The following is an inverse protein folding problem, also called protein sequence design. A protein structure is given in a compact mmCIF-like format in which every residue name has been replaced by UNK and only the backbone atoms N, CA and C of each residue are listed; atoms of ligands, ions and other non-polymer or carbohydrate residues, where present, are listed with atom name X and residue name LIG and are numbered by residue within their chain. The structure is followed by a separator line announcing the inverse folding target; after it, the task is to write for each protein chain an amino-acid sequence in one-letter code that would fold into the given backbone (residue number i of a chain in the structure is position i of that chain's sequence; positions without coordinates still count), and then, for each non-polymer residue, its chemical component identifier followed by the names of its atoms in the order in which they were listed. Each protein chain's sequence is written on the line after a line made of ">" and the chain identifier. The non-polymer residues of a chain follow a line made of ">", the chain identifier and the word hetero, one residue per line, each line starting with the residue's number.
data_IF_568983056584
#
_entry.id   IF_568983056584
#
_cell.length_a   1.000
_cell.length_b   1.000
_cell.length_c   1.000
_cell.angle_alpha   90.00
_cell.angle_beta   90.00
_cell.angle_gamma   90.00
#
_symmetry.space_group_name_H-M   'P 1'
#
loop_
_entity.id
_entity.type
_entity.pdbx_description
1 polymer ?
#
# COMPACT_ATOMS: atom_id res chain seq x y z
N UNK A 1 -24.27 -11.06 49.79
CA UNK A 1 -23.35 -12.52 49.43
C UNK A 1 -22.10 -12.09 49.58
N UNK A 2 -21.07 -12.09 50.27
CA UNK A 2 -19.51 -12.04 50.04
C UNK A 2 -18.75 -13.09 49.76
N UNK A 3 -18.14 -13.42 48.54
CA UNK A 3 -16.77 -14.29 48.96
C UNK A 3 -15.63 -13.40 48.09
N UNK A 4 -14.66 -12.90 48.73
CA UNK A 4 -13.33 -13.00 48.80
C UNK A 4 -12.53 -14.43 48.66
N UNK A 5 -11.86 -14.00 47.83
CA UNK A 5 -10.19 -15.05 47.71
C UNK A 5 -9.04 -14.43 47.64
N UNK A 6 -8.62 -13.95 48.85
CA UNK A 6 -7.19 -13.40 48.44
C UNK A 6 -6.28 -15.05 48.20
N UNK A 7 -5.46 -14.86 47.76
CA UNK A 7 -3.93 -15.76 47.99
C UNK A 7 -2.54 -15.07 47.96
N UNK A 8 -1.85 -14.79 48.92
CA UNK A 8 -0.63 -14.19 48.66
C UNK A 8 0.60 -14.54 48.36
N UNK A 9 1.64 -14.33 47.96
CA UNK A 9 3.23 -15.55 48.21
C UNK A 9 3.69 -15.70 47.24
N UNK A 10 4.68 -15.47 46.22
CA UNK A 10 6.16 -14.91 47.02
C UNK A 10 7.07 -14.45 45.55
N UNK A 11 7.65 -13.58 45.86
CA UNK A 11 8.81 -13.07 45.12
C UNK A 11 10.02 -14.11 45.61
N UNK A 12 10.53 -14.59 43.77
CA UNK A 12 12.40 -14.65 44.12
C UNK A 12 13.12 -14.41 43.19
N UNK A 13 13.70 -13.09 43.63
CA UNK A 13 14.99 -12.77 42.82
C UNK A 13 15.74 -13.87 42.16
N UNK A 14 16.58 -13.50 40.86
CA UNK A 14 18.49 -13.45 40.82
C UNK A 14 18.72 -13.66 39.29
N UNK A 15 18.90 -12.56 38.36
CA UNK A 15 19.98 -12.47 37.52
C UNK A 15 21.38 -12.58 38.31
N UNK A 16 22.42 -13.40 37.14
CA UNK A 16 23.51 -12.52 37.04
C UNK A 16 23.70 -12.40 35.39
N UNK A 17 24.61 -11.48 35.15
CA UNK A 17 25.75 -10.90 33.74
C UNK A 17 27.21 -11.44 33.96
N UNK A 18 27.92 -11.09 32.97
CA UNK A 18 27.81 -11.34 32.02
C UNK A 18 29.16 -12.11 31.21
N UNK A 19 29.69 -12.35 30.32
CA UNK A 19 30.56 -13.27 29.62
C UNK A 19 31.25 -12.97 28.08
N UNK A 20 31.66 -12.10 27.66
CA UNK A 20 32.43 -11.68 26.30
C UNK A 20 33.40 -12.80 25.86
N UNK A 21 33.72 -13.37 24.84
CA UNK A 21 34.93 -13.01 24.08
C UNK A 21 34.63 -13.25 22.33
N UNK A 22 35.67 -12.20 21.93
CA UNK A 22 35.76 -12.20 20.43
C UNK A 22 36.81 -13.50 20.20
N UNK A 23 36.55 -14.08 18.78
CA UNK A 23 37.61 -14.48 18.44
C UNK A 23 37.24 -14.80 16.26
N UNK A 24 37.87 -13.61 15.76
CA UNK A 24 37.81 -14.15 14.61
C UNK A 24 39.30 -15.05 14.18
N UNK A 25 40.07 -15.71 13.16
CA UNK A 25 40.52 -14.93 12.19
C UNK A 25 40.35 -15.66 10.90
N UNK A 26 39.90 -15.09 9.54
CA UNK A 26 40.66 -14.83 8.35
C UNK A 26 40.91 -16.12 7.68
N UNK A 27 40.21 -16.56 6.54
CA UNK A 27 41.13 -16.83 5.68
C UNK A 27 40.49 -16.90 4.44
N UNK A 28 41.29 -16.46 3.34
CA UNK A 28 40.85 -15.69 1.99
C UNK A 28 41.61 -16.91 0.82
N UNK A 29 40.70 -17.53 -0.05
CA UNK A 29 41.14 -18.26 -0.95
C UNK A 29 40.43 -17.99 -2.40
N UNK A 30 40.79 -17.27 -3.28
CA UNK A 30 40.42 -17.04 -4.80
C UNK A 30 40.98 -18.36 -5.11
N UNK A 31 39.70 -18.96 -6.48
CA UNK A 31 39.96 -19.00 -7.43
C UNK A 31 39.01 -19.60 -8.46
N UNK A 32 38.81 -18.49 -9.45
CA UNK A 32 39.17 -18.73 -10.73
C UNK A 32 38.43 -19.75 -11.92
N UNK A 33 37.46 -19.33 -12.44
CA UNK A 33 36.86 -19.99 -14.08
C UNK A 33 37.01 -21.02 -14.75
N UNK A 34 35.85 -21.58 -15.21
CA UNK A 34 35.42 -22.11 -16.49
C UNK A 34 34.71 -22.44 -17.29
N UNK A 35 34.54 -21.41 -18.07
CA UNK A 35 33.36 -21.32 -19.44
C UNK A 35 33.76 -22.54 -20.47
N UNK A 36 33.54 -22.54 -21.04
CA UNK A 36 33.63 -23.30 -22.52
C UNK A 36 32.35 -23.26 -23.26
N UNK A 37 32.23 -22.82 -24.56
CA UNK A 37 31.92 -22.38 -25.82
C UNK A 37 31.66 -24.05 -26.60
N UNK A 38 30.48 -23.68 -27.55
CA UNK A 38 30.20 -24.25 -29.00
C UNK A 38 29.87 -25.66 -28.91
N UNK A 39 29.06 -26.23 -29.69
CA UNK A 39 28.83 -26.20 -31.09
C UNK A 39 27.43 -26.77 -31.55
N UNK A 40 26.60 -26.34 -32.55
CA UNK A 40 25.74 -27.46 -33.09
C UNK A 40 25.91 -28.39 -34.11
N UNK A 41 25.39 -29.18 -34.27
CA UNK A 41 24.43 -28.35 -35.16
C UNK A 41 22.94 -29.11 -36.05
N UNK A 42 22.26 -28.85 -36.83
CA UNK A 42 21.12 -29.11 -37.53
C UNK A 42 20.44 -30.10 -37.20
N UNK A 43 19.11 -30.14 -37.45
CA UNK A 43 17.98 -31.69 -37.63
C UNK A 43 16.65 -31.08 -37.93
N UNK A 44 16.13 -30.81 -39.18
CA UNK A 44 14.78 -30.80 -39.88
C UNK A 44 13.66 -30.46 -39.01
N UNK A 45 12.78 -29.58 -39.53
CA UNK A 45 11.47 -29.41 -39.79
C UNK A 45 10.56 -30.86 -39.37
N UNK A 46 9.77 -30.80 -38.56
CA UNK A 46 8.09 -30.94 -38.28
C UNK A 46 6.83 -30.68 -37.73
N UNK A 47 5.98 -29.62 -38.95
CA UNK A 47 4.88 -28.79 -38.85
C UNK A 47 3.96 -29.20 -37.94
N UNK A 48 3.52 -28.83 -37.06
CA UNK A 48 1.96 -29.15 -36.03
C UNK A 48 2.04 -28.05 -35.62
N UNK A 49 0.76 -27.36 -35.78
CA UNK A 49 0.66 -26.03 -35.72
C UNK A 49 0.40 -25.66 -34.02
N UNK A 50 0.65 -24.49 -32.99
CA UNK A 50 0.13 -23.99 -32.38
C UNK A 50 -0.12 -22.45 -32.45
N UNK A 51 -1.02 -22.03 -31.72
CA UNK A 51 -1.26 -20.72 -32.60
C UNK A 51 -0.45 -20.10 -31.22
N UNK A 52 1.24 -19.41 -31.58
CA UNK A 52 1.51 -18.11 -30.50
C UNK A 52 0.31 -16.98 -30.84
N UNK A 53 -0.18 -16.61 -29.93
CA UNK A 53 -0.63 -15.29 -29.95
C UNK A 53 0.91 -14.76 -29.79
N UNK A 54 1.63 -14.29 -30.47
CA UNK A 54 1.97 -12.85 -30.61
C UNK A 54 1.42 -11.75 -30.39
N UNK A 55 1.04 -11.39 -29.20
CA UNK A 55 0.07 -10.11 -29.36
C UNK A 55 1.18 -9.20 -29.17
N UNK A 56 2.00 -8.79 -30.17
CA UNK A 56 2.57 -7.33 -30.81
C UNK A 56 1.38 -6.07 -31.13
N UNK A 57 0.80 -5.74 -29.70
CA UNK A 57 0.55 -4.68 -29.06
C UNK A 57 1.38 -3.63 -29.44
N UNK A 58 1.24 -2.89 -30.77
CA UNK A 58 2.00 -1.54 -30.97
C UNK A 58 1.70 -0.86 -29.65
N UNK A 59 2.16 0.15 -29.14
CA UNK A 59 2.30 0.89 -28.01
C UNK A 59 2.25 2.26 -28.32
N UNK A 60 0.59 2.37 -28.79
CA UNK A 60 0.22 3.49 -28.65
C UNK A 60 -1.41 4.20 -28.53
N UNK A 61 -2.10 3.54 -27.36
CA UNK A 61 -2.75 3.42 -26.75
C UNK A 61 -2.46 4.73 -25.77
N UNK A 62 -3.14 5.38 -26.04
CA UNK A 62 -3.12 7.07 -24.89
C UNK A 62 -3.59 6.29 -23.66
N UNK A 63 -2.81 5.47 -22.68
CA UNK A 63 -3.34 4.50 -21.49
C UNK A 63 -4.38 5.93 -20.61
N UNK A 64 -4.59 6.45 -20.64
CA UNK A 64 -5.05 7.87 -19.27
C UNK A 64 -6.34 7.92 -20.06
N UNK A 65 -6.40 7.61 -21.34
CA UNK A 65 -8.04 8.03 -21.80
C UNK A 65 -9.09 6.95 -21.42
N UNK A 66 -10.28 6.98 -20.80
CA UNK A 66 -11.51 6.27 -20.25
C UNK A 66 -12.09 5.85 -21.96
N UNK A 67 -11.88 4.81 -22.36
CA UNK A 67 -13.31 3.98 -22.94
C UNK A 67 -13.91 3.65 -22.55
N UNK A 68 -15.73 4.22 -22.40
CA UNK A 68 -16.37 4.01 -21.31
C UNK A 68 -17.02 2.65 -20.97
N UNK A 69 -16.68 2.13 -22.37
CA UNK A 69 -17.06 0.68 -22.63
C UNK A 69 -16.21 -0.61 -22.24
N UNK A 70 -15.09 -0.02 -22.27
CA UNK A 70 -13.83 -1.23 -22.20
C UNK A 70 -13.90 -1.63 -21.05
N UNK A 71 -13.93 -2.81 -20.62
CA UNK A 71 -13.78 -4.03 -19.74
C UNK A 71 -12.01 -4.23 -18.99
N UNK A 72 -11.59 -3.86 -18.07
CA UNK A 72 -9.67 -4.12 -18.11
C UNK A 72 -9.60 -5.61 -18.51
N UNK A 73 -8.36 -6.01 -18.87
CA UNK A 73 -7.89 -7.24 -19.59
C UNK A 73 -8.53 -8.21 -18.80
N UNK A 74 -8.61 -9.67 -19.12
CA UNK A 74 -9.05 -10.57 -18.54
C UNK A 74 -7.94 -11.29 -17.93
N UNK A 75 -7.63 -11.79 -17.16
CA UNK A 75 -6.54 -13.13 -16.49
C UNK A 75 -6.74 -13.94 -16.20
N UNK A 76 -6.78 -15.29 -16.91
CA UNK A 76 -7.27 -16.07 -16.94
C UNK A 76 -6.44 -17.14 -15.91
N UNK A 77 -7.20 -17.91 -14.72
CA UNK A 77 -6.64 -18.56 -13.87
C UNK A 77 -6.56 -20.12 -14.25
N UNK A 78 -5.41 -20.59 -15.28
CA UNK A 78 -5.53 -21.65 -15.11
C UNK A 78 -4.80 -22.61 -14.25
N UNK A 79 -5.18 -23.66 -14.04
CA UNK A 79 -4.94 -24.18 -12.80
C UNK A 79 -3.18 -24.95 -13.31
N UNK A 80 -2.67 -25.30 -13.82
CA UNK A 80 -1.01 -25.34 -14.53
C UNK A 80 -0.70 -24.30 -14.31
N UNK A 81 -0.88 -22.82 -14.38
CA UNK A 81 0.01 -22.14 -14.59
C UNK A 81 0.42 -21.83 -13.12
N UNK A 82 1.39 -21.81 -12.93
CA UNK A 82 2.50 -21.15 -11.84
C UNK A 82 1.47 -19.86 -10.79
N UNK A 83 1.43 -19.87 -9.92
CA UNK A 83 1.15 -18.74 -8.50
C UNK A 83 1.55 -17.56 -9.05
N UNK A 84 2.96 -17.72 -9.40
CA UNK A 84 4.00 -16.58 -9.84
C UNK A 84 3.34 -15.75 -10.90
N UNK A 85 3.36 -16.69 -12.41
CA UNK A 85 2.85 -15.89 -13.21
C UNK A 85 1.29 -15.27 -13.26
N UNK A 86 0.70 -16.27 -12.27
CA UNK A 86 -1.08 -15.34 -12.31
C UNK A 86 -0.19 -14.02 -11.48
N UNK A 87 0.31 -13.88 -10.56
CA UNK A 87 0.40 -12.93 -9.84
C UNK A 87 0.81 -11.85 -10.77
N UNK A 88 2.22 -12.13 -11.29
CA UNK A 88 2.25 -11.42 -12.46
C UNK A 88 1.50 -10.71 -13.97
N UNK A 89 0.24 -11.82 -13.88
CA UNK A 89 -0.55 -11.04 -15.01
C UNK A 89 -1.26 -10.41 -14.54
N UNK A 90 -1.46 -10.50 -12.95
CA UNK A 90 -2.88 -9.64 -11.97
C UNK A 90 -2.06 -8.59 -11.89
N UNK A 91 -0.70 -8.06 -12.08
CA UNK A 91 -0.39 -6.85 -11.93
C UNK A 91 -0.54 -6.53 -13.02
N UNK A 92 -0.16 -6.99 -14.14
CA UNK A 92 -0.13 -6.36 -15.76
C UNK A 92 -1.57 -5.46 -15.44
N UNK A 93 -2.40 -6.18 -15.45
CA UNK A 93 -3.73 -6.15 -15.53
C UNK A 93 -4.48 -4.95 -14.43
N UNK A 94 -3.96 -4.71 -13.50
CA UNK A 94 -4.10 -3.58 -12.03
C UNK A 94 -3.70 -2.19 -12.41
N UNK A 95 -2.60 -1.89 -13.40
CA UNK A 95 -2.73 -1.00 -14.14
C UNK A 95 -3.52 -0.44 -15.32
N UNK A 96 -4.36 -1.42 -15.61
CA UNK A 96 -5.50 -0.65 -16.70
C UNK A 96 -6.73 -0.90 -15.90
N UNK A 97 -6.97 -0.99 -14.91
CA UNK A 97 -8.22 -0.82 -13.98
C UNK A 97 -8.91 0.70 -13.63
N UNK A 98 -10.30 0.78 -13.79
CA UNK A 98 -11.04 1.93 -13.63
C UNK A 98 -12.03 1.80 -13.02
N UNK A 99 -12.21 3.25 -12.12
CA UNK A 99 -13.30 3.36 -11.17
C UNK A 99 -14.01 4.57 -11.54
N UNK A 100 -15.76 4.32 -11.80
CA UNK A 100 -16.27 5.62 -11.93
C UNK A 100 -15.18 6.29 -13.41
N UNK A 101 -14.87 6.21 -14.70
CA UNK A 101 -14.28 6.33 -15.47
C UNK A 101 -12.74 7.10 -15.40
N UNK A 102 -12.27 6.84 -14.03
CA UNK A 102 -11.25 7.13 -13.42
C UNK A 102 -10.07 6.02 -13.74
N UNK A 103 -9.07 6.31 -13.97
CA UNK A 103 -7.61 5.20 -13.51
C UNK A 103 -7.68 5.18 -12.30
N UNK A 104 -7.82 3.38 -11.44
CA UNK A 104 -7.35 2.75 -10.24
C UNK A 104 -6.20 2.47 -10.34
N UNK A 105 -5.13 2.34 -9.83
CA UNK A 105 -4.21 1.39 -9.78
C UNK A 105 -3.79 0.49 -8.42
N UNK A 106 -5.13 -0.02 -8.38
CA UNK A 106 -5.39 -1.02 -6.90
C UNK A 106 -5.59 -2.24 -7.06
N UNK A 107 -5.83 -3.40 -6.39
CA UNK A 107 -5.87 -4.48 -7.04
C UNK A 107 -7.78 -4.86 -5.69
N UNK A 108 -8.44 -5.27 -6.61
CA UNK A 108 -9.83 -5.32 -6.37
C UNK A 108 -9.43 -6.16 -4.55
N UNK A 109 -8.67 -7.02 -4.04
CA UNK A 109 -8.53 -7.77 -2.68
C UNK A 109 -8.08 -6.53 -2.00
N UNK A 110 -7.40 -5.74 -2.67
CA UNK A 110 -6.77 -4.93 -1.53
C UNK A 110 -7.98 -3.40 -1.36
N UNK A 111 -8.62 -3.41 -2.14
CA UNK A 111 -9.61 -2.18 -2.26
C UNK A 111 -10.83 -2.95 -1.16
N UNK A 112 -11.04 -4.57 -1.57
CA UNK A 112 -12.02 -4.79 -0.54
C UNK A 112 -11.58 -5.19 1.06
N UNK A 113 -9.91 -4.58 1.27
CA UNK A 113 -9.51 -4.75 2.55
C UNK A 113 -9.80 -3.49 3.14
N UNK A 114 -9.99 -2.63 2.11
CA UNK A 114 -9.87 -1.14 2.73
C UNK A 114 -11.46 -0.73 2.88
N UNK A 115 -12.09 -1.91 2.47
CA UNK A 115 -13.77 -1.66 2.30
C UNK A 115 -13.96 -2.05 4.21
N UNK A 116 -12.93 -2.92 4.40
CA UNK A 116 -13.05 -3.96 6.35
C UNK A 116 -12.59 -2.44 6.99
N UNK A 117 -11.35 -1.66 6.97
CA UNK A 117 -10.71 -1.16 7.40
C UNK A 117 -11.26 -0.01 7.87
N UNK A 118 -11.80 0.67 6.89
CA UNK A 118 -12.88 2.08 6.28
C UNK A 118 -13.99 1.71 7.65
N UNK A 119 -14.83 0.45 7.39
CA UNK A 119 -16.19 0.00 8.44
C UNK A 119 -15.37 -0.02 9.52
N UNK A 120 -14.79 -0.54 10.29
CA UNK A 120 -14.19 -1.20 11.38
C UNK A 120 -13.54 -0.55 12.10
N UNK A 121 -12.80 1.02 11.15
CA UNK A 121 -11.94 1.96 12.19
C UNK A 121 -13.14 3.23 12.35
N UNK A 122 -14.30 3.32 11.88
CA UNK A 122 -15.38 4.21 11.17
C UNK A 122 -14.46 5.48 10.70
N UNK A 123 -13.50 5.20 9.88
CA UNK A 123 -13.22 6.31 8.95
C UNK A 123 -13.89 7.58 8.77
N UNK A 124 -13.61 8.64 9.39
CA UNK A 124 -14.24 9.97 8.10
C UNK A 124 -13.27 10.47 7.38
N UNK A 125 -12.20 10.50 7.67
CA UNK A 125 -11.44 11.29 6.76
C UNK A 125 -10.36 9.99 6.53
N UNK A 126 -10.16 10.35 4.78
CA UNK A 126 -9.12 9.47 4.29
C UNK A 126 -7.85 11.18 3.98
N UNK A 127 -6.65 10.70 4.26
CA UNK A 127 -5.22 11.64 3.61
C UNK A 127 -4.75 10.58 2.57
N UNK A 128 -5.15 10.88 1.94
CA UNK A 128 -4.27 10.05 0.44
C UNK A 128 -2.75 10.81 0.33
N UNK A 129 -1.72 10.15 0.34
CA UNK A 129 -0.58 10.68 -0.50
C UNK A 129 -0.14 10.31 -1.82
N UNK A 130 -0.39 10.83 -2.55
CA UNK A 130 0.01 10.59 -4.44
C UNK A 130 -1.71 10.29 -4.95
N UNK A 131 -1.89 11.21 -5.30
CA UNK A 131 -3.42 11.52 -5.83
C UNK A 131 -3.42 10.80 -7.72
N UNK A 132 -2.16 10.91 -8.31
CA UNK A 132 -2.41 10.11 -9.28
C UNK A 132 -3.03 10.39 -10.25
N UNK A 133 -4.45 10.03 -11.11
CA UNK A 133 -5.50 10.52 -11.52
C UNK A 133 -6.75 10.40 -11.15
N UNK A 134 -6.68 10.69 -9.97
CA UNK A 134 -7.84 10.97 -8.99
C UNK A 134 -8.88 9.40 -8.35
N UNK A 135 -8.82 8.09 -9.50
CA UNK A 135 -10.14 6.91 -8.88
C UNK A 135 -9.40 6.59 -8.08
N UNK A 136 -8.69 6.37 -6.97
CA UNK A 136 -8.65 6.14 -5.76
C UNK A 136 -9.26 7.42 -4.89
N UNK A 137 -9.16 8.42 -4.81
CA UNK A 137 -9.60 9.38 -4.11
C UNK A 137 -10.99 9.72 -4.24
N UNK A 138 -12.06 9.35 -5.50
CA UNK A 138 -13.13 9.18 -5.92
C UNK A 138 -13.73 8.02 -5.17
N UNK A 139 -12.87 6.75 -5.45
CA UNK A 139 -13.40 5.47 -4.74
C UNK A 139 -13.38 5.70 -3.46
N UNK A 140 -12.26 6.33 -2.59
CA UNK A 140 -12.69 6.76 -1.24
C UNK A 140 -13.62 7.61 -0.52
N UNK A 141 -13.96 8.64 -1.86
CA UNK A 141 -14.83 9.36 -0.98
C UNK A 141 -16.42 8.78 -1.49
N UNK A 142 -16.61 8.00 -2.62
CA UNK A 142 -17.75 7.33 -2.62
C UNK A 142 -18.06 6.24 -1.41
N UNK A 143 -16.96 5.15 -0.90
CA UNK A 143 -17.42 5.20 0.13
C UNK A 143 -17.21 5.70 1.75
N UNK A 144 -16.98 6.28 1.96
CA UNK A 144 -17.10 7.47 3.00
C UNK A 144 -18.51 7.96 3.34
N UNK A 145 -18.73 7.93 1.95
CA UNK A 145 -20.56 8.59 1.90
C UNK A 145 -21.22 7.56 2.07
N UNK A 146 -20.98 6.37 1.58
CA UNK A 146 -21.70 5.01 1.82
C UNK A 146 -22.21 4.88 3.50
N UNK A 147 -20.49 5.11 4.33
CA UNK A 147 -20.93 5.05 5.39
C UNK A 147 -21.49 5.73 5.85
N UNK A 148 -21.53 6.89 5.84
CA UNK A 148 -22.26 8.12 5.81
C UNK A 148 -24.40 7.83 5.94
N UNK A 149 -24.35 7.27 4.27
CA UNK A 149 -25.90 6.48 4.07
C UNK A 149 -26.11 5.32 4.77
N UNK A 150 -25.19 4.40 5.91
CA UNK A 150 -25.53 3.67 6.77
C UNK A 150 -26.01 3.99 7.99
N UNK A 151 -25.18 5.32 8.29
CA UNK A 151 -25.70 5.90 9.67
C UNK A 151 -24.12 5.43 10.49
N UNK A 152 -23.44 4.74 9.66
CA UNK A 152 -21.57 4.48 10.63
C UNK A 152 -20.99 5.46 11.10
N UNK A 153 -20.89 6.56 10.10
CA UNK A 153 -20.07 8.03 10.67
C UNK A 153 -21.31 8.98 10.12
N UNK A 154 -21.07 9.76 11.14
CA UNK A 154 -21.30 11.35 10.69
C UNK A 154 -20.92 11.92 9.00
N UNK A 155 -22.22 12.88 8.77
CA UNK A 155 -22.16 13.50 7.32
C UNK A 155 -21.06 14.16 7.04
N UNK A 156 -20.13 14.67 8.41
CA UNK A 156 -18.89 15.64 8.03
C UNK A 156 -17.70 14.10 7.41
N UNK A 157 -18.06 14.19 6.46
CA UNK A 157 -16.50 13.84 5.67
C UNK A 157 -15.76 14.03 5.12
N UNK A 158 -14.04 13.37 4.82
CA UNK A 158 -13.27 14.41 3.79
C UNK A 158 -12.32 13.16 3.19
N UNK A 159 -11.83 13.36 1.76
CA UNK A 159 -10.60 13.00 1.35
C UNK A 159 -9.87 14.01 1.10
N UNK A 160 -8.50 14.37 1.28
CA UNK A 160 -7.76 15.25 0.95
C UNK A 160 -6.65 14.80 0.39
N UNK A 161 -6.49 14.72 -0.92
CA UNK A 161 -5.82 13.89 -1.84
C UNK A 161 -4.37 14.74 -1.60
N UNK A 162 -2.92 14.54 -1.63
CA UNK A 162 -1.99 15.26 -1.76
C UNK A 162 -1.24 14.88 -2.97
N UNK A 163 -0.73 16.06 -3.56
CA UNK A 163 0.71 15.17 -4.70
C UNK A 163 1.20 16.38 -5.37
N UNK A 164 2.63 16.44 -5.77
CA UNK A 164 3.35 17.62 -6.68
C UNK A 164 2.23 18.51 -7.18
N UNK A 165 1.56 17.93 -8.10
CA UNK A 165 0.82 18.38 -8.91
C UNK A 165 -0.96 18.11 -9.01
N UNK A 166 -1.27 18.91 -9.42
CA UNK A 166 -2.86 18.06 -8.69
C UNK A 166 -4.15 18.93 -10.07
N UNK A 167 -3.30 19.23 -11.16
CA UNK A 167 -3.88 19.74 -12.04
C UNK A 167 -4.59 18.90 -13.35
N UNK A 168 -4.11 17.88 -13.43
CA UNK A 168 -4.65 16.77 -14.36
C UNK A 168 -5.51 15.68 -13.12
N UNK A 169 -5.37 15.75 -12.16
CA UNK A 169 -6.29 14.93 -11.19
C UNK A 169 -7.78 15.86 -11.10
N UNK A 170 -7.90 17.17 -10.90
CA UNK A 170 -8.43 18.47 -10.61
C UNK A 170 -9.49 18.06 -12.01
N UNK A 171 -9.00 18.29 -13.18
CA UNK A 171 -9.35 18.74 -14.53
C UNK A 171 -10.39 17.09 -14.72
N UNK A 172 -9.40 15.40 -14.57
CA UNK A 172 -10.34 14.29 -14.77
C UNK A 172 -11.67 14.35 -13.28
N UNK A 173 -11.38 14.33 -12.24
CA UNK A 173 -12.19 14.28 -11.21
C UNK A 173 -13.97 14.86 -11.65
N UNK A 174 -13.15 16.74 -12.22
CA UNK A 174 -14.38 17.70 -12.14
C UNK A 174 -14.94 17.38 -13.88
N UNK A 175 -14.46 16.18 -14.46
CA UNK A 175 -14.92 15.75 -15.54
C UNK A 175 -16.36 14.61 -14.95
N UNK A 176 -15.55 13.33 -14.09
CA UNK A 176 -16.28 12.14 -13.74
C UNK A 176 -17.54 13.16 -12.76
N UNK A 177 -17.09 13.64 -11.71
CA UNK A 177 -17.97 14.12 -11.06
C UNK A 177 -18.15 15.68 -10.65
N UNK A 178 -18.84 16.52 -11.37
CA UNK A 178 -18.58 18.55 -11.31
C UNK A 178 -18.87 18.27 -9.92
N UNK A 179 -19.31 17.75 -8.73
CA UNK A 179 -19.43 17.95 -7.13
C UNK A 179 -18.60 17.04 -6.56
N UNK A 180 -17.13 16.78 -6.81
CA UNK A 180 -16.27 16.42 -5.81
C UNK A 180 -15.76 16.99 -5.46
N UNK A 181 -15.59 18.74 -5.41
CA UNK A 181 -15.01 19.22 -4.44
C UNK A 181 -15.63 19.38 -3.25
N UNK A 182 -17.15 19.13 -3.36
CA UNK A 182 -18.11 18.77 -2.13
C UNK A 182 -17.02 18.26 -0.86
N UNK A 183 -16.56 16.89 -1.20
CA UNK A 183 -16.36 16.21 0.16
C UNK A 183 -14.72 15.76 -0.47
N UNK A 184 -13.97 16.28 -1.42
CA UNK A 184 -12.75 15.95 -2.67
C UNK A 184 -11.89 17.19 -1.68
N UNK A 185 -10.87 17.23 -1.19
CA UNK A 185 -9.85 18.52 -1.24
C UNK A 185 -8.07 18.18 -2.35
N UNK A 186 -8.40 18.53 -2.82
CA UNK A 186 -6.65 18.21 -3.68
C UNK A 186 -6.07 19.81 -3.12
N UNK A 187 -4.82 19.15 -2.89
CA UNK A 187 -3.84 19.69 -1.95
C UNK A 187 -2.04 19.78 -2.75
N UNK A 188 -1.82 20.89 -3.34
CA UNK A 188 -0.51 20.12 -4.15
C UNK A 188 0.82 20.85 -3.13
N UNK A 189 1.62 19.76 -2.65
CA UNK A 189 3.02 19.98 -2.41
C UNK A 189 3.61 18.41 -2.08
N UNK A 190 4.57 18.60 -1.40
CA UNK A 190 5.77 17.66 -1.46
C UNK A 190 5.74 16.63 0.43
N UNK A 191 5.12 15.48 0.05
CA UNK A 191 5.23 14.76 1.16
C UNK A 191 6.73 15.05 2.32
N UNK A 192 7.61 15.19 1.36
CA UNK A 192 9.42 15.41 2.21
C UNK A 192 9.23 16.83 3.27
N UNK A 193 7.82 17.49 2.65
CA UNK A 193 8.23 19.02 3.68
C UNK A 193 7.18 18.74 4.81
N UNK A 194 7.56 18.71 6.12
CA UNK A 194 7.58 18.99 7.44
C UNK A 194 5.57 19.93 7.13
N UNK A 195 6.04 21.28 6.80
CA UNK A 195 5.00 22.19 6.54
C UNK A 195 3.67 21.94 6.05
N UNK A 196 3.84 20.48 4.96
CA UNK A 196 2.37 20.03 4.57
C UNK A 196 1.56 19.65 5.47
N UNK A 197 2.29 18.40 5.90
CA UNK A 197 1.39 17.66 7.27
C UNK A 197 1.07 18.77 7.97
N UNK A 198 1.08 19.50 8.40
CA UNK A 198 0.59 20.67 9.23
C UNK A 198 -0.76 21.59 8.45
N UNK A 199 -0.20 21.84 6.93
CA UNK A 199 -1.25 22.43 5.91
C UNK A 199 -2.81 21.67 6.16
N UNK A 200 -2.16 19.91 5.83
CA UNK A 200 -3.26 18.88 5.91
C UNK A 200 -4.20 18.76 7.10
N UNK A 201 -3.23 19.05 8.34
CA UNK A 201 -4.12 18.52 9.21
C UNK A 201 -5.28 19.81 9.81
N UNK A 202 -4.62 21.04 9.69
CA UNK A 202 -5.75 21.99 9.65
C UNK A 202 -7.12 21.53 8.20
N UNK A 203 -7.25 20.96 7.44
CA UNK A 203 -8.46 20.58 6.39
C UNK A 203 -9.39 19.48 7.39
N UNK A 204 -8.24 18.47 8.67
CA UNK A 204 -9.05 17.34 8.87
C UNK A 204 -10.20 18.44 10.47
N UNK A 205 -11.35 17.52 10.02
CA UNK A 205 -12.05 18.01 11.22
C UNK A 205 -11.79 17.90 12.57
N UNK A 206 -12.09 18.29 13.69
CA UNK A 206 -11.26 18.50 15.08
C UNK A 206 -12.15 16.86 15.61
N UNK A 207 -11.58 16.04 16.23
CA UNK A 207 -11.70 14.78 16.01
C UNK A 207 -12.06 13.77 15.42
N UNK A 208 -12.01 13.74 13.90
CA UNK A 208 -12.44 13.46 12.97
C UNK A 208 -11.41 11.87 13.43
N UNK A 209 -11.96 11.06 12.74
CA UNK A 209 -11.12 9.46 12.61
C UNK A 209 -10.85 9.56 11.03
N UNK A 210 -9.07 9.41 11.34
CA UNK A 210 -8.04 9.85 10.07
C UNK A 210 -7.84 8.27 9.74
N UNK A 211 -7.43 8.38 8.48
CA UNK A 211 -6.55 7.17 7.61
C UNK A 211 -5.83 7.74 7.08
N UNK A 212 -4.46 7.31 7.14
CA UNK A 212 -3.57 7.72 6.28
C UNK A 212 -3.20 7.36 5.08
N UNK A 213 -2.96 7.11 3.59
CA UNK A 213 -2.43 6.44 2.66
C UNK A 213 -1.80 6.74 2.14
N UNK A 214 -0.42 6.03 2.34
CA UNK A 214 0.98 6.53 1.35
C UNK A 214 0.78 5.65 -0.30
N UNK A 215 0.82 6.75 -1.14
CA UNK A 215 0.97 5.78 -2.62
C UNK A 215 1.47 6.74 -3.32
N UNK A 216 3.10 7.32 -2.86
CA UNK A 216 3.57 8.08 -3.73
C UNK A 216 4.53 7.55 -4.73
N UNK A 217 6.07 7.54 -4.43
CA UNK A 217 6.84 7.30 -5.35
C UNK A 217 7.45 5.96 -5.29
N UNK A 218 7.32 5.37 -3.93
CA UNK A 218 7.78 3.81 -3.66
C UNK A 218 8.99 3.51 -3.65
N UNK A 219 9.72 5.00 -2.90
CA UNK A 219 10.96 5.42 -2.35
C UNK A 219 11.34 5.24 -1.15
N UNK A 220 12.62 4.42 -0.63
CA UNK A 220 12.79 4.57 1.00
C UNK A 220 12.39 6.22 1.66
N UNK A 221 13.64 6.73 0.76
CA UNK A 221 13.38 8.14 1.23
C UNK A 221 11.94 9.11 1.34
N UNK A 222 10.70 8.53 0.27
CA UNK A 222 9.78 9.34 0.43
C UNK A 222 8.64 8.45 1.72
N UNK A 223 8.99 7.20 1.23
CA UNK A 223 8.13 6.34 2.36
C UNK A 223 8.39 6.67 3.84
N UNK A 224 9.74 6.75 3.95
CA UNK A 224 10.33 6.86 5.17
C UNK A 224 9.38 8.57 5.65
N UNK A 225 9.80 9.43 4.41
CA UNK A 225 9.24 10.95 5.15
C UNK A 225 7.69 10.78 5.06
N UNK A 226 6.96 10.07 4.87
CA UNK A 226 4.93 10.44 4.62
C UNK A 226 5.12 9.78 6.40
N UNK A 227 5.83 8.45 6.66
CA UNK A 227 5.79 8.01 7.84
C UNK A 227 6.32 9.13 9.29
N UNK A 228 7.01 9.70 9.20
CA UNK A 228 7.22 10.79 9.47
C UNK A 228 6.26 11.98 9.83
N UNK A 229 6.35 12.35 8.77
CA UNK A 229 5.49 13.69 9.01
C UNK A 229 3.87 13.40 9.56
N UNK A 230 2.93 12.61 8.84
CA UNK A 230 1.69 12.47 8.82
C UNK A 230 1.16 11.76 9.63
N UNK A 231 1.72 10.31 10.10
CA UNK A 231 1.35 9.62 11.21
C UNK A 231 0.91 9.65 12.59
N UNK A 232 1.37 10.98 12.73
CA UNK A 232 0.36 11.88 13.97
C UNK A 232 -1.01 12.50 13.42
N UNK A 233 -1.71 12.10 12.38
CA UNK A 233 -2.70 11.71 12.37
C UNK A 233 -3.65 11.37 12.82
N UNK A 234 -3.16 10.00 12.51
CA UNK A 234 -3.44 8.92 12.27
C UNK A 234 -4.05 8.38 14.29
N UNK A 235 -5.42 8.35 14.55
CA UNK A 235 -6.05 8.49 16.15
C UNK A 235 -5.60 6.97 16.30
N UNK A 236 -6.18 6.52 17.64
CA UNK A 236 -5.95 5.54 18.41
C UNK A 236 -6.58 4.06 17.50
N UNK A 237 -5.76 3.09 17.29
CA UNK A 237 -6.59 2.28 16.66
C UNK A 237 -7.24 2.42 15.16
N UNK A 238 -6.96 3.27 14.40
CA UNK A 238 -7.01 3.97 12.85
C UNK A 238 -5.55 3.61 12.50
N UNK A 239 -5.25 3.71 10.97
CA UNK A 239 -4.43 3.07 9.76
C UNK A 239 -3.82 4.34 9.59
N UNK A 240 -2.32 3.69 9.26
CA UNK A 240 -2.11 4.26 7.98
C UNK A 240 -1.49 3.00 7.62
N UNK A 241 -1.68 3.26 6.41
CA UNK A 241 -1.04 2.33 4.82
C UNK A 241 -0.59 2.92 4.05
N UNK A 242 0.54 2.08 3.61
CA UNK A 242 1.63 2.23 2.95
C UNK A 242 1.67 1.20 1.74
N UNK A 243 1.19 1.91 0.70
CA UNK A 243 0.85 1.19 -0.64
C UNK A 243 2.16 0.77 -1.00
N UNK A 244 2.33 -0.45 -2.03
CA UNK A 244 3.07 -0.59 -2.84
C UNK A 244 4.36 -1.82 -2.19
N UNK A 245 4.00 -1.72 -0.99
CA UNK A 245 5.45 -2.93 -0.77
C UNK A 245 5.73 -4.31 -1.72
N UNK A 246 5.18 -4.53 -2.71
CA UNK A 246 4.93 -5.55 -3.61
C UNK A 246 6.77 -4.82 -4.71
N UNK A 247 7.03 -3.70 -4.17
CA UNK A 247 8.08 -3.21 -5.32
C UNK A 247 9.85 -3.94 -4.82
N UNK A 248 9.59 -4.33 -3.36
CA UNK A 248 10.43 -5.17 -2.53
C UNK A 248 10.68 -6.63 -2.63
N UNK A 249 9.87 -7.12 -3.60
CA UNK A 249 9.70 -8.97 -4.07
C UNK A 249 9.98 -8.68 -5.31
N UNK A 250 11.55 -9.40 -5.09
CA UNK A 250 12.27 -9.80 -6.63
C UNK A 250 11.74 -10.22 -7.41
N UNK A 251 10.49 -11.14 -6.94
CA UNK A 251 9.76 -12.41 -8.02
C UNK A 251 8.55 -11.29 -8.70
N UNK A 252 7.51 -10.25 -7.95
CA UNK A 252 6.83 -9.42 -8.06
C UNK A 252 6.90 -8.34 -8.69
N UNK A 253 8.30 -7.72 -8.27
CA UNK A 253 8.71 -6.32 -8.67
C UNK A 253 8.28 -6.02 -10.15
N UNK A 254 7.59 -4.45 -10.01
CA UNK A 254 7.57 -4.11 -11.64
C UNK A 254 8.23 -3.86 -12.25
N UNK A 255 8.77 -3.67 -13.87
CA UNK A 255 9.89 -2.83 -13.98
C UNK A 255 10.07 -1.42 -13.37
N UNK A 256 11.34 -1.01 -13.17
CA UNK A 256 11.87 -0.05 -13.25
C UNK A 256 11.00 1.02 -11.64
N UNK A 257 10.84 -0.13 -10.66
CA UNK A 257 10.52 0.12 -9.38
C UNK A 257 10.97 0.90 -8.25
N UNK A 258 11.39 1.95 -7.79
CA UNK A 258 12.90 2.12 -7.26
C UNK A 258 12.77 1.50 -6.01
N UNK A 259 11.59 0.63 -5.03
CA UNK A 259 12.19 0.21 -3.82
C UNK A 259 12.74 0.72 -2.58
N UNK A 260 12.10 0.44 -1.61
CA UNK A 260 12.87 0.47 -0.03
C UNK A 260 11.91 0.66 0.38
N UNK A 261 10.17 0.38 0.22
CA UNK A 261 9.31 0.42 1.00
C UNK A 261 9.08 -0.07 2.18
N UNK A 262 9.00 -1.39 1.96
CA UNK A 262 9.28 -2.09 3.14
C UNK A 262 10.21 -2.26 4.06
N UNK A 263 11.59 -1.95 3.72
CA UNK A 263 12.92 -1.66 4.32
C UNK A 263 12.66 0.07 5.25
N UNK A 264 11.48 0.73 4.45
CA UNK A 264 11.85 2.05 5.19
C UNK A 264 10.30 1.63 6.42
N UNK A 265 9.32 1.02 6.00
CA UNK A 265 8.32 0.46 7.32
C UNK A 265 9.19 -0.15 8.18
N UNK A 266 10.06 -0.78 7.88
CA UNK A 266 10.99 -1.67 8.88
C UNK A 266 11.68 -0.85 10.17
N UNK A 267 12.47 -0.14 9.44
CA UNK A 267 13.46 0.71 9.92
C UNK A 267 12.43 2.03 11.30
N UNK A 268 11.03 2.38 10.40
CA UNK A 268 10.78 3.26 11.04
C UNK A 268 9.64 3.35 12.28
N UNK A 269 8.80 1.63 12.17
CA UNK A 269 8.63 0.92 12.99
C UNK A 269 9.70 0.63 14.30
N UNK A 270 11.08 0.44 14.01
CA UNK A 270 11.64 -0.18 14.48
C UNK A 270 11.98 1.63 16.03
N UNK A 271 11.79 2.51 15.12
CA UNK A 271 12.01 3.98 15.89
C UNK A 271 10.89 4.03 16.67
N UNK A 272 10.93 5.39 17.59
CA UNK A 272 10.19 6.04 18.83
C UNK A 272 9.10 6.15 18.13
N UNK A 273 8.75 6.84 17.10
CA UNK A 273 7.24 7.20 16.78
C UNK A 273 6.57 5.80 16.10
N UNK A 274 7.23 4.92 15.09
CA UNK A 274 6.47 3.56 15.03
C UNK A 274 6.32 2.87 15.94
N UNK A 275 6.79 2.87 16.95
CA UNK A 275 6.80 2.06 18.42
C UNK A 275 5.02 2.01 18.78
N UNK A 276 4.65 2.90 18.54
CA UNK A 276 3.11 3.57 18.44
C UNK A 276 2.69 1.93 17.47
N UNK A 277 2.45 1.99 16.68
CA UNK A 277 2.36 1.33 15.95
C UNK A 277 2.33 -0.12 15.32
N UNK A 278 1.54 -1.30 15.36
CA UNK A 278 1.72 -2.27 14.80
C UNK A 278 1.36 -2.90 13.25
N UNK A 279 2.21 -3.45 12.65
CA UNK A 279 1.61 -4.52 11.37
C UNK A 279 0.81 -5.21 11.84
N UNK A 280 -0.38 -4.88 11.12
CA UNK A 280 -1.55 -5.99 10.45
C UNK A 280 -1.30 -6.92 9.33
N UNK A 281 -0.33 -7.88 9.45
CA UNK A 281 -0.21 -9.14 8.57
C UNK A 281 -1.75 -9.97 8.18
N UNK A 282 -2.41 -10.00 9.15
CA UNK A 282 -3.57 -10.55 9.13
C UNK A 282 -4.55 -9.76 8.53
N UNK A 283 -4.15 -8.38 7.91
CA UNK A 283 -5.31 -7.54 6.76
C UNK A 283 -4.63 -8.34 5.73
N UNK A 284 -4.18 -9.26 4.86
CA UNK A 284 -3.79 -9.62 3.76
C UNK A 284 -4.92 -10.30 3.62
N UNK A 285 -6.00 -10.24 3.82
CA UNK A 285 -7.11 -11.57 3.85
C UNK A 285 -7.23 -12.20 2.66
N UNK A 286 -7.06 -12.29 1.55
CA UNK A 286 -7.43 -12.65 0.40
C UNK A 286 -6.15 -13.22 -0.64
N UNK A 287 -4.74 -13.64 0.23
CA UNK A 287 -3.62 -14.12 -0.13
C UNK A 287 -2.84 -13.34 -1.39
N UNK A 288 -3.24 -12.67 -2.03
CA UNK A 288 -2.94 -11.20 -2.59
C UNK A 288 -2.82 -9.63 -2.12
N UNK A 289 -2.17 -8.71 -2.36
CA UNK A 289 -2.18 -7.74 -2.04
C UNK A 289 -0.66 -6.90 -2.62
N UNK A 290 -0.72 -6.09 -3.02
CA UNK A 290 -0.31 -5.07 -3.56
C UNK A 290 0.87 -4.56 -2.25
N UNK A 291 -0.15 -4.80 -1.21
CA UNK A 291 0.82 -4.10 0.31
C UNK A 291 1.36 -4.53 1.30
N UNK A 292 2.41 -5.63 0.86
CA UNK A 292 2.71 -6.69 2.18
C UNK A 292 3.89 -5.93 2.77
N UNK A 293 3.05 -6.53 3.94
CA UNK A 293 3.92 -5.22 5.66
C UNK A 293 3.06 -3.89 5.94
N UNK A 294 2.29 -3.24 4.46
CA UNK A 294 2.06 -1.63 4.46
C UNK A 294 0.45 -1.80 5.28
N UNK A 295 -0.05 -2.81 5.99
CA UNK A 295 -0.82 -2.18 6.93
C UNK A 295 -0.63 -1.63 8.37
N UNK A 296 -0.39 -1.01 8.50
CA UNK A 296 0.04 0.08 9.94
C UNK A 296 -1.30 0.19 10.80
N UNK A 297 -1.55 -0.11 12.24
CA UNK A 297 -2.40 0.30 13.09
C UNK A 297 -1.45 1.13 14.10
N UNK A 298 -2.59 2.10 14.22
CA UNK A 298 -1.74 2.67 15.54
C UNK A 298 -2.76 2.24 16.30
N UNK A 299 -1.40 1.36 17.80
CA UNK A 299 -2.04 0.71 19.01
C UNK A 299 -2.82 1.70 20.01
N UNK A 300 -3.97 1.16 20.52
CA UNK A 300 -4.62 1.84 21.11
C UNK A 300 -4.17 2.15 22.50
N UNK A 301 -3.77 3.54 22.80
CA UNK A 301 -3.19 3.87 24.04
C UNK A 301 -4.15 3.17 25.72
N UNK A 302 -3.71 2.51 26.45
CA UNK A 302 -4.84 2.02 27.01
C UNK A 302 -5.21 2.67 28.13
N UNK A 303 -6.15 3.40 28.48
CA UNK A 303 -6.30 4.50 29.82
C UNK A 303 -5.89 3.64 30.80
N UNK A 304 -4.51 4.86 31.70
CA UNK A 304 -3.81 3.95 32.73
C UNK A 304 -5.14 3.85 33.77
N UNK A 305 -5.04 2.82 34.44
CA UNK A 305 -5.94 2.59 35.44
C UNK A 305 -6.18 2.98 36.16
#
# INVERSE_FOLDING_TARGET
>A
MTVRRSMVERSVSTAPKPGATMCSPDMDVRARARVPEHSGPSGRRDRRGSPTMTDTATDSDNFDNFDGDRLPPTVAADHQTTLLEYRRARGRQHVRDWYAGLRIKKFPEDLRVFEHVLWSSRTQVVVELGTHLGGSTLWFRDRLRTLVGYGRVPEAIRVISVDLDQSRAAALLGSADPHFARDITLVAGDVTDPGLAERVERLIPSGARCLVVEDTLHEYATTAAALRNFAHLVPDGGYFVVEDGIVDDPDLCPPDMPGGVVPAITDWLAGDQGSAFATRRDLELYGVTSHPHGWLQRVRCRPAP
#
